data_IF_895530924118
#
_entry.id   IF_895530924118
#
_cell.length_a   1.000
_cell.length_b   1.000
_cell.length_c   1.000
_cell.angle_alpha   90.00
_cell.angle_beta   90.00
_cell.angle_gamma   90.00
#
_symmetry.space_group_name_H-M   'P 1'
#
loop_
_entity.id
_entity.type
_entity.pdbx_description
1 polymer ?
#
# COMPACT_ATOMS: atom_id res chain seq x y z
N UNK A 1 -1.88 35.27 7.88
CA UNK A 1 -3.07 34.98 6.56
C UNK A 1 -2.14 33.56 6.01
N UNK A 2 -1.64 32.55 6.55
CA UNK A 2 -1.07 31.63 5.98
C UNK A 2 -1.85 30.81 5.35
N UNK A 3 -1.65 30.79 3.82
CA UNK A 3 -2.71 29.87 3.01
C UNK A 3 -1.43 28.74 2.91
N UNK A 4 -1.81 28.00 4.12
CA UNK A 4 -1.13 26.66 3.68
C UNK A 4 -1.44 25.38 2.19
N UNK A 5 -0.23 25.66 1.64
CA UNK A 5 -0.94 25.31 0.57
C UNK A 5 -0.97 23.77 0.53
N UNK A 6 -1.95 23.59 -0.16
CA UNK A 6 -1.89 21.55 -0.01
C UNK A 6 -1.44 20.69 -0.31
N UNK A 7 -0.91 20.17 0.99
CA UNK A 7 0.57 19.05 0.77
C UNK A 7 -0.09 17.90 0.01
N UNK A 8 0.11 17.74 -0.58
CA UNK A 8 -0.57 16.30 -1.07
C UNK A 8 0.58 15.24 -1.58
N UNK A 9 0.84 14.50 -0.52
CA UNK A 9 1.56 13.45 -0.13
C UNK A 9 1.16 11.84 -1.05
N UNK A 10 1.47 11.74 -2.03
CA UNK A 10 1.51 10.51 -2.95
C UNK A 10 2.79 9.57 -2.34
N UNK A 11 2.32 8.01 -2.17
CA UNK A 11 3.11 7.21 -1.67
C UNK A 11 3.66 6.91 -3.41
N UNK A 12 4.63 6.55 -3.74
CA UNK A 12 5.29 6.57 -5.27
C UNK A 12 5.76 4.85 -5.50
N UNK A 13 5.77 4.01 -4.49
CA UNK A 13 6.41 3.27 -4.58
C UNK A 13 5.80 2.30 -3.36
N UNK A 14 5.55 1.15 -4.15
CA UNK A 14 5.12 -0.08 -2.68
C UNK A 14 6.15 -1.69 -2.92
N UNK A 15 6.63 -2.18 -1.89
CA UNK A 15 7.23 -3.27 -2.10
C UNK A 15 6.54 -4.06 -0.55
N UNK A 16 6.80 -5.70 -0.84
CA UNK A 16 6.39 -6.96 0.07
C UNK A 16 7.49 -7.85 -0.42
N UNK A 17 7.45 -8.80 0.56
CA UNK A 17 7.83 -9.80 0.56
C UNK A 17 7.94 -10.88 1.59
N UNK A 18 7.50 -12.35 1.36
CA UNK A 18 6.80 -13.70 1.98
C UNK A 18 5.37 -12.69 2.82
N UNK A 19 4.47 -12.00 1.98
CA UNK A 19 3.71 -11.49 2.62
C UNK A 19 2.15 -12.24 2.12
N UNK A 20 1.83 -12.90 3.28
CA UNK A 20 0.56 -13.83 2.72
C UNK A 20 0.82 -15.02 1.54
N UNK A 21 0.01 -15.08 0.82
CA UNK A 21 0.30 -16.10 -0.70
C UNK A 21 1.15 -14.57 -1.54
N UNK A 22 2.33 -13.74 -1.32
CA UNK A 22 2.90 -12.70 -2.25
C UNK A 22 3.94 -13.32 -1.94
N UNK A 23 4.86 -13.80 -3.15
CA UNK A 23 6.29 -14.16 -2.62
C UNK A 23 7.28 -12.83 -2.22
N UNK A 24 6.86 -12.04 -4.11
CA UNK A 24 7.43 -10.93 -4.14
C UNK A 24 6.79 -9.82 -4.51
N UNK A 25 6.28 -8.91 -4.20
CA UNK A 25 5.59 -7.53 -5.04
C UNK A 25 6.69 -6.48 -4.82
N UNK A 26 6.86 -5.72 -6.32
CA UNK A 26 7.41 -4.36 -6.50
C UNK A 26 6.53 -3.83 -7.09
N UNK A 27 5.91 -2.72 -7.07
CA UNK A 27 5.15 -1.87 -7.82
C UNK A 27 5.44 -0.19 -7.59
N UNK A 28 5.60 0.61 -8.81
CA UNK A 28 5.50 2.51 -8.88
C UNK A 28 4.11 2.61 -9.07
N UNK A 29 3.96 3.50 -8.31
CA UNK A 29 2.31 3.78 -7.67
C UNK A 29 2.28 5.20 -8.35
N UNK A 30 1.43 5.40 -9.54
CA UNK A 30 0.95 7.00 -9.67
C UNK A 30 -0.50 7.35 -9.22
N UNK A 31 -0.61 8.37 -9.73
CA UNK A 31 -1.74 8.75 -9.12
C UNK A 31 -3.09 8.30 -8.85
N UNK A 32 -3.03 7.54 -10.11
CA UNK A 32 -4.27 6.33 -10.20
C UNK A 32 -3.17 5.24 -10.84
N UNK A 33 -3.53 3.80 -9.48
CA UNK A 33 -3.40 2.88 -10.47
C UNK A 33 -4.01 1.50 -9.99
N UNK A 34 -4.72 0.91 -11.72
CA UNK A 34 -5.49 -0.37 -11.37
C UNK A 34 -4.67 -1.40 -11.31
N UNK A 35 -5.23 -2.15 -10.18
CA UNK A 35 -4.81 -3.32 -10.45
C UNK A 35 -5.60 -4.34 -11.46
N UNK A 36 -5.39 -4.81 -12.21
CA UNK A 36 -5.92 -5.92 -12.90
C UNK A 36 -5.21 -7.28 -13.35
N UNK A 37 -6.54 -8.15 -13.55
CA UNK A 37 -5.59 -9.85 -13.14
C UNK A 37 -6.95 -10.79 -12.82
N UNK A 38 -6.13 -12.08 -13.30
CA UNK A 38 -7.16 -13.12 -13.02
C UNK A 38 -7.89 -13.15 -11.13
N UNK A 39 -8.75 -13.95 -10.81
CA UNK A 39 -9.02 -13.95 -9.37
C UNK A 39 -8.01 -14.82 -9.00
N UNK A 40 -7.68 -14.66 -7.77
CA UNK A 40 -7.04 -15.39 -6.75
C UNK A 40 -5.48 -15.07 -6.77
N UNK A 41 -5.44 -14.03 -8.04
CA UNK A 41 -3.79 -13.37 -8.74
C UNK A 41 -3.34 -13.00 -7.53
N UNK A 42 -3.52 -12.45 -5.95
CA UNK A 42 -2.84 -12.21 -5.30
C UNK A 42 -3.03 -10.00 -5.24
N UNK A 43 -3.73 -9.50 -6.19
CA UNK A 43 -4.46 -8.26 -5.91
C UNK A 43 -5.00 -8.00 -4.54
N UNK A 44 -5.90 -8.45 -4.01
CA UNK A 44 -6.17 -8.28 -2.54
C UNK A 44 -5.33 -8.37 -1.51
N UNK A 45 -4.18 -8.75 -1.98
CA UNK A 45 -2.97 -9.19 -1.00
C UNK A 45 -2.19 -7.89 -1.17
N UNK A 46 -1.90 -7.16 -1.82
CA UNK A 46 -1.37 -5.78 -2.67
C UNK A 46 -1.91 -4.89 -1.38
N UNK A 47 -3.29 -4.69 -1.60
CA UNK A 47 -4.26 -4.11 -0.87
C UNK A 47 -4.08 -4.31 0.53
N UNK A 48 -4.00 -5.43 1.41
CA UNK A 48 -3.61 -5.56 2.14
C UNK A 48 -2.26 -5.26 3.47
N UNK A 49 -1.60 -4.91 1.89
CA UNK A 49 0.05 -4.66 2.75
C UNK A 49 -0.05 -3.10 2.85
N UNK A 50 -0.60 -2.18 1.95
CA UNK A 50 -1.11 -0.77 2.08
C UNK A 50 -1.75 -0.64 3.47
N UNK A 51 -2.63 -1.75 3.51
CA UNK A 51 -3.59 -1.45 4.48
C UNK A 51 -2.26 -1.61 6.01
N UNK A 52 -2.05 -2.71 5.52
CA UNK A 52 -1.39 -3.31 7.28
C UNK A 52 -0.30 -2.03 7.41
N UNK A 53 0.46 -1.59 6.67
CA UNK A 53 1.28 -0.59 7.11
C UNK A 53 0.78 0.41 7.59
N UNK A 54 -0.53 1.25 6.81
CA UNK A 54 -1.27 2.14 7.88
C UNK A 54 -1.86 1.90 9.15
N UNK A 55 -2.75 0.90 9.25
CA UNK A 55 -2.91 0.41 10.51
C UNK A 55 -1.13 -0.52 11.68
N UNK A 56 -0.07 -0.39 10.97
CA UNK A 56 1.32 -0.19 12.28
C UNK A 56 1.45 0.80 12.20
N UNK A 57 1.31 1.77 11.52
CA UNK A 57 1.81 3.26 11.92
C UNK A 57 0.91 3.56 12.48
N UNK A 58 -0.70 3.79 12.84
CA UNK A 58 -1.52 4.56 13.66
C UNK A 58 -1.47 3.55 14.94
N UNK A 59 -1.33 2.50 15.12
CA UNK A 59 -1.18 1.75 16.16
C UNK A 59 -0.64 0.87 16.97
N UNK A 60 0.69 0.91 16.29
CA UNK A 60 1.76 0.01 16.48
C UNK A 60 1.43 -1.40 15.93
N UNK A 61 2.68 -2.24 16.41
CA UNK A 61 2.66 -3.65 16.00
C UNK A 61 2.09 -4.10 16.88
N UNK A 62 0.76 -3.55 18.31
CA UNK A 62 0.48 -4.08 19.04
C UNK A 62 -1.08 -5.38 19.03
N UNK A 63 -1.01 -5.89 17.42
CA UNK A 63 -2.12 -6.42 17.25
C UNK A 63 -2.21 -7.00 15.72
N UNK A 64 -0.50 -7.36 15.36
CA UNK A 64 -0.62 -8.08 14.94
C UNK A 64 -0.14 -10.04 14.76
#
# INVERSE_FOLDING_TARGET
METAGETSYLITRVWARNFRSLGKVEMELAPLTVLVGPNASGKSNVVDVLRFMADALRNGLTGC
#
